data_IF_280415632947
#
_entry.id   IF_280415632947
#
_cell.length_a   1.000
_cell.length_b   1.000
_cell.length_c   1.000
_cell.angle_alpha   90.00
_cell.angle_beta   90.00
_cell.angle_gamma   90.00
#
_symmetry.space_group_name_H-M   'P 1'
#
loop_
_entity.id
_entity.type
_entity.pdbx_description
1 polymer ?
#
# COMPACT_ATOMS: atom_id res chain seq x y z
N UNK A 1 -21.45 -32.13 7.92
CA UNK A 1 -21.87 -30.53 7.18
C UNK A 1 -23.29 -30.42 6.16
N UNK A 2 -24.54 -29.50 7.21
CA UNK A 2 -25.60 -29.18 6.26
C UNK A 2 -25.41 -27.92 5.15
N UNK A 3 -26.46 -28.06 4.18
CA UNK A 3 -26.54 -27.08 3.23
C UNK A 3 -26.56 -25.60 3.73
N UNK A 4 -26.93 -25.35 4.66
CA UNK A 4 -27.09 -23.99 5.23
C UNK A 4 -25.60 -24.08 6.01
N UNK A 5 -25.10 -24.73 6.85
CA UNK A 5 -23.75 -24.80 7.27
C UNK A 5 -23.00 -24.08 6.15
N UNK A 6 -22.86 -24.84 5.13
CA UNK A 6 -22.01 -24.50 3.99
C UNK A 6 -22.40 -23.20 3.56
N UNK A 7 -23.59 -23.05 3.34
CA UNK A 7 -23.96 -21.45 2.95
C UNK A 7 -22.97 -20.07 3.59
N UNK A 8 -23.22 -20.88 4.99
CA UNK A 8 -22.92 -19.67 6.44
C UNK A 8 -21.24 -19.29 6.29
N UNK A 9 -20.67 -20.70 5.58
CA UNK A 9 -19.14 -20.51 5.70
C UNK A 9 -18.77 -19.50 4.54
N UNK A 10 -19.63 -19.76 3.54
CA UNK A 10 -19.23 -19.18 1.76
C UNK A 10 -19.72 -17.94 2.10
N UNK A 11 -20.72 -17.30 3.25
CA UNK A 11 -20.93 -15.64 3.26
C UNK A 11 -20.26 -14.65 4.37
N UNK A 12 -19.28 -15.41 4.53
CA UNK A 12 -18.56 -15.04 5.73
C UNK A 12 -16.67 -15.29 5.92
N UNK A 13 -15.99 -14.68 4.39
CA UNK A 13 -14.39 -14.97 4.61
C UNK A 13 -13.64 -13.95 5.19
N UNK A 14 -13.98 -13.50 6.25
CA UNK A 14 -13.44 -12.85 6.99
C UNK A 14 -13.14 -13.27 8.46
N UNK A 15 -14.21 -14.04 8.61
CA UNK A 15 -14.16 -15.07 10.15
C UNK A 15 -12.39 -15.45 10.40
N UNK A 16 -12.14 -15.87 11.41
CA UNK A 16 -11.39 -16.91 11.82
C UNK A 16 -12.13 -17.99 11.84
N UNK A 17 -11.52 -19.59 11.84
CA UNK A 17 -12.01 -20.44 12.67
C UNK A 17 -13.02 -20.64 14.16
N UNK A 18 -12.17 -20.24 14.65
CA UNK A 18 -12.92 -19.85 16.06
C UNK A 18 -14.46 -19.21 15.57
N UNK A 19 -14.40 -17.63 15.19
CA UNK A 19 -15.19 -17.08 15.06
C UNK A 19 -16.51 -17.54 13.97
N UNK A 20 -15.69 -18.54 13.14
CA UNK A 20 -16.69 -19.42 12.21
C UNK A 20 -17.33 -20.45 12.93
N UNK A 21 -16.95 -21.54 13.93
CA UNK A 21 -17.64 -21.77 14.73
C UNK A 21 -18.60 -21.36 15.76
N UNK A 22 -17.69 -20.29 16.17
CA UNK A 22 -19.14 -19.27 17.27
C UNK A 22 -20.51 -19.30 16.05
N UNK A 23 -19.90 -19.00 15.00
CA UNK A 23 -21.30 -18.15 14.00
C UNK A 23 -22.00 -19.47 13.62
N UNK A 24 -21.85 -20.54 13.25
CA UNK A 24 -22.34 -22.00 13.14
C UNK A 24 -23.25 -22.30 14.31
N UNK A 25 -22.51 -22.11 15.24
CA UNK A 25 -23.20 -22.64 16.81
C UNK A 25 -24.45 -21.75 16.99
N UNK A 26 -23.89 -20.40 16.48
CA UNK A 26 -25.42 -19.28 16.91
C UNK A 26 -26.18 -19.13 15.70
N UNK A 27 -25.95 -19.52 14.14
CA UNK A 27 -26.77 -18.93 13.11
C UNK A 27 -27.42 -20.44 12.82
N UNK A 28 -26.62 -21.41 12.99
CA UNK A 28 -27.04 -22.47 12.30
C UNK A 28 -27.18 -23.77 13.43
N UNK A 29 -27.14 -23.48 14.86
CA UNK A 29 -27.66 -24.70 15.80
C UNK A 29 -26.41 -25.68 14.83
N UNK A 30 -25.23 -25.73 14.44
CA UNK A 30 -24.41 -26.57 14.62
C UNK A 30 -22.90 -26.43 15.33
N UNK A 31 -22.64 -27.25 16.38
CA UNK A 31 -21.69 -27.29 17.06
C UNK A 31 -20.42 -28.13 16.72
N UNK A 32 -19.36 -27.21 16.11
CA UNK A 32 -18.41 -27.72 15.16
C UNK A 32 -17.24 -27.38 16.03
N UNK A 33 -16.07 -28.11 16.01
CA UNK A 33 -14.67 -28.09 16.28
C UNK A 33 -14.00 -26.94 15.61
N UNK A 34 -13.32 -25.57 15.59
CA UNK A 34 -12.35 -25.54 14.76
C UNK A 34 -11.61 -26.38 13.54
N UNK A 35 -11.15 -27.33 14.14
CA UNK A 35 -10.44 -28.47 12.89
C UNK A 35 -11.59 -29.40 12.20
N UNK A 36 -12.93 -29.25 12.49
CA UNK A 36 -13.71 -29.62 11.47
C UNK A 36 -13.97 -28.86 10.52
N UNK A 37 -13.95 -27.68 11.39
CA UNK A 37 -14.34 -26.50 9.66
C UNK A 37 -12.81 -26.49 8.95
N UNK A 38 -11.67 -26.60 9.58
CA UNK A 38 -10.91 -26.60 8.58
C UNK A 38 -10.79 -27.86 7.61
N UNK A 39 -11.11 -28.96 8.32
CA UNK A 39 -11.19 -30.23 7.44
C UNK A 39 -12.20 -30.27 6.19
N UNK A 40 -13.43 -29.51 6.54
CA UNK A 40 -13.95 -29.11 5.42
C UNK A 40 -13.97 -28.50 4.75
N UNK A 41 -13.44 -27.30 4.78
CA UNK A 41 -13.23 -26.33 4.22
C UNK A 41 -11.74 -26.62 3.30
N UNK A 42 -10.98 -27.42 3.69
CA UNK A 42 -9.99 -27.87 2.57
C UNK A 42 -10.26 -29.39 1.68
N UNK A 43 -11.52 -30.27 2.44
CA UNK A 43 -11.94 -30.87 1.63
C UNK A 43 -13.00 -30.31 0.28
N UNK A 44 -13.10 -28.94 0.38
CA UNK A 44 -14.06 -28.39 -0.85
C UNK A 44 -12.88 -27.27 -1.92
N UNK A 45 -13.02 -26.92 -2.79
CA UNK A 45 -12.73 -26.35 -3.76
C UNK A 45 -12.05 -24.48 -3.28
N UNK A 46 -12.12 -24.64 -2.12
CA UNK A 46 -12.12 -23.14 -1.12
C UNK A 46 -10.57 -23.02 -0.62
N UNK A 47 -9.80 -21.80 -0.73
CA UNK A 47 -8.11 -21.53 -1.06
C UNK A 47 -8.34 -20.46 -0.22
N UNK A 48 -7.17 -20.21 0.98
CA UNK A 48 -6.72 -18.96 1.24
C UNK A 48 -5.88 -18.36 -0.03
N UNK A 49 -6.66 -16.94 0.22
CA UNK A 49 -6.47 -16.03 -1.30
C UNK A 49 -5.47 -14.61 -0.18
N UNK A 50 -5.08 -13.73 -0.98
CA UNK A 50 -4.48 -12.69 -0.61
C UNK A 50 -5.91 -11.92 -0.51
N UNK A 51 -6.19 -10.91 0.37
CA UNK A 51 -7.11 -10.05 0.25
C UNK A 51 -6.56 -8.96 -1.06
N UNK A 52 -8.00 -8.71 -2.07
CA UNK A 52 -7.72 -7.62 -2.98
C UNK A 52 -8.33 -6.29 -2.59
N UNK A 53 -8.11 -5.39 -2.92
CA UNK A 53 -8.46 -4.28 -2.40
C UNK A 53 -9.15 -3.35 -3.93
N UNK A 54 -10.24 -2.90 -4.10
CA UNK A 54 -10.66 -2.06 -4.67
C UNK A 54 -11.18 -0.99 -4.54
N UNK A 55 -10.96 0.22 -5.12
CA UNK A 55 -11.13 1.37 -4.45
C UNK A 55 -12.31 1.40 -5.75
N UNK A 56 -13.47 2.04 -4.91
CA UNK A 56 -14.69 1.57 -5.56
C UNK A 56 -14.90 3.33 -6.57
N UNK A 57 -14.07 4.04 -6.30
CA UNK A 57 -14.34 5.77 -7.00
C UNK A 57 -13.45 5.59 -7.91
N UNK A 58 -11.88 4.54 -7.85
CA UNK A 58 -11.22 4.90 -9.09
C UNK A 58 -10.99 5.05 -10.76
N UNK A 59 -12.14 4.21 -10.74
CA UNK A 59 -12.61 4.01 -12.24
C UNK A 59 -14.13 5.15 -12.83
N UNK A 60 -14.66 5.75 -11.72
CA UNK A 60 -14.97 6.91 -12.60
C UNK A 60 -14.77 7.94 -13.53
N UNK A 61 -14.95 8.01 -14.53
CA UNK A 61 -15.06 8.93 -16.17
C UNK A 61 -14.47 10.55 -15.24
N UNK A 62 -14.90 10.86 -13.96
CA UNK A 62 -14.16 11.83 -13.14
C UNK A 62 -12.86 11.44 -13.15
N UNK A 63 -12.40 9.97 -12.83
CA UNK A 63 -11.72 10.05 -11.79
C UNK A 63 -10.50 9.85 -13.28
N UNK A 64 -10.80 8.88 -14.21
CA UNK A 64 -9.91 8.89 -15.81
C UNK A 64 -9.37 10.18 -16.51
N UNK A 65 -10.25 11.02 -16.52
CA UNK A 65 -10.11 12.73 -17.36
C UNK A 65 -9.20 13.19 -16.36
N UNK A 66 -9.28 13.39 -14.75
CA UNK A 66 -8.20 13.56 -14.06
C UNK A 66 -7.04 12.69 -14.05
N UNK A 67 -6.62 11.82 -14.05
CA UNK A 67 -5.51 10.82 -14.72
C UNK A 67 -4.89 11.08 -16.05
N UNK A 68 -6.02 11.27 -16.46
CA UNK A 68 -5.41 11.84 -18.19
C UNK A 68 -4.56 13.30 -18.28
N UNK A 69 -5.13 13.82 -17.41
CA UNK A 69 -4.81 15.35 -17.41
C UNK A 69 -3.38 15.55 -16.87
N UNK A 70 -3.29 14.97 -15.36
CA UNK A 70 -2.09 14.79 -14.60
C UNK A 70 -0.78 14.40 -15.91
N UNK A 71 -1.35 13.13 -16.35
CA UNK A 71 -0.28 12.41 -17.40
C UNK A 71 -0.02 13.61 -18.63
N UNK A 72 -0.85 14.12 -19.37
CA UNK A 72 -0.21 15.47 -20.12
C UNK A 72 0.51 16.13 -19.87
N UNK A 73 0.32 16.94 -18.03
CA UNK A 73 1.36 17.69 -17.35
C UNK A 73 2.22 17.23 -17.31
N UNK A 74 2.71 15.83 -17.01
CA UNK A 74 3.71 15.03 -16.72
C UNK A 74 4.47 14.84 -17.56
N UNK A 75 3.76 14.66 -19.34
CA UNK A 75 4.73 14.58 -20.21
C UNK A 75 4.67 16.13 -20.98
N UNK A 76 4.52 17.33 -20.59
CA UNK A 76 4.73 18.61 -21.52
C UNK A 76 6.17 18.86 -20.18
N UNK A 77 5.95 18.75 -18.84
CA UNK A 77 7.34 18.75 -18.24
C UNK A 77 8.68 17.86 -18.58
N UNK A 78 8.44 16.86 -18.83
CA UNK A 78 9.26 15.79 -19.44
C UNK A 78 9.88 16.48 -20.68
N UNK A 79 9.30 16.81 -21.74
CA UNK A 79 9.24 17.38 -22.89
C UNK A 79 10.34 18.90 -22.81
N UNK A 80 9.79 19.58 -21.77
CA UNK A 80 10.88 20.91 -21.45
C UNK A 80 12.07 20.44 -20.82
N UNK A 81 13.02 19.37 -20.59
CA UNK A 81 13.59 18.42 -20.58
C UNK A 81 13.72 18.69 -18.93
N UNK A 82 12.64 18.85 -18.14
CA UNK A 82 13.16 18.91 -16.61
C UNK A 82 12.62 17.54 -16.29
N UNK A 83 13.72 16.98 -15.19
CA UNK A 83 13.56 15.80 -14.70
C UNK A 83 12.89 15.99 -13.40
N UNK A 84 12.28 14.78 -13.51
CA UNK A 84 10.98 14.34 -12.58
C UNK A 84 11.98 13.62 -11.31
N UNK A 85 11.75 13.96 -9.96
CA UNK A 85 11.71 13.68 -8.29
C UNK A 85 10.20 13.07 -7.53
N UNK A 86 10.23 11.76 -7.98
CA UNK A 86 9.22 11.56 -6.91
C UNK A 86 9.28 11.60 -5.29
N UNK A 87 8.35 11.47 -4.78
CA UNK A 87 8.62 11.83 -3.37
C UNK A 87 6.97 11.64 -2.49
N UNK A 88 7.32 11.00 -1.62
CA UNK A 88 6.19 10.42 -0.91
C UNK A 88 6.65 9.50 0.28
N UNK A 89 5.76 9.16 1.50
CA UNK A 89 5.75 8.91 2.92
C UNK A 89 4.84 7.48 2.92
N UNK A 90 6.10 6.79 3.76
CA UNK A 90 5.19 5.30 3.84
C UNK A 90 5.08 5.05 5.28
N UNK A 91 4.24 4.97 5.97
CA UNK A 91 3.91 4.06 7.53
C UNK A 91 4.42 2.62 7.50
N UNK A 92 4.84 2.27 8.27
CA UNK A 92 4.62 0.68 8.80
C UNK A 92 4.32 0.45 10.29
N UNK A 93 3.72 -0.85 10.17
CA UNK A 93 3.05 -0.85 10.89
C UNK A 93 3.99 -2.34 11.72
N UNK A 94 4.27 -2.32 12.63
CA UNK A 94 5.10 -3.18 13.47
C UNK A 94 4.01 -4.77 13.92
N UNK A 95 2.76 -4.30 14.22
CA UNK A 95 1.72 -5.53 14.49
C UNK A 95 1.00 -5.63 13.19
N UNK A 96 1.63 -5.64 12.22
CA UNK A 96 0.22 -5.96 10.94
C UNK A 96 -0.26 -7.61 11.22
N UNK A 97 -1.40 -7.10 11.41
CA UNK A 97 -2.56 -8.31 11.48
C UNK A 97 -2.82 -9.56 9.69
N UNK A 98 -2.97 -10.29 9.68
CA UNK A 98 -2.90 -11.68 8.79
C UNK A 98 -3.05 -11.01 7.46
N UNK A 99 -2.40 -10.92 6.67
CA UNK A 99 -2.51 -10.52 5.57
C UNK A 99 -3.65 -11.46 4.09
N UNK A 100 -3.61 -12.73 5.14
CA UNK A 100 -4.41 -13.88 4.13
C UNK A 100 -5.96 -13.71 4.36
N UNK A 101 -6.89 -13.77 3.94
CA UNK A 101 -8.14 -14.56 3.98
C UNK A 101 -8.77 -15.57 3.32
N UNK A 102 -10.29 -16.04 3.05
CA UNK A 102 -10.38 -17.39 2.02
C UNK A 102 -11.59 -16.73 0.96
N UNK A 103 -11.00 -17.06 -0.19
CA UNK A 103 -12.55 -17.17 -0.99
C UNK A 103 -12.46 -18.41 -1.76
N UNK A 104 -12.86 -19.04 -2.66
CA UNK A 104 -13.47 -19.89 -3.64
C UNK A 104 -12.30 -19.55 -4.87
N UNK A 105 -12.11 -21.04 -5.00
CA UNK A 105 -11.35 -21.36 -6.02
C UNK A 105 -11.59 -20.07 -7.40
N UNK A 106 -11.03 -19.23 -8.01
CA UNK A 106 -11.11 -18.70 -9.24
C UNK A 106 -11.63 -16.82 -9.11
N UNK A 107 -12.03 -16.87 -7.58
CA UNK A 107 -12.42 -15.34 -6.97
C UNK A 107 -11.39 -14.62 -5.94
N UNK A 108 -11.20 -13.64 -6.19
CA UNK A 108 -10.71 -12.96 -5.07
C UNK A 108 -11.62 -12.67 -3.86
N UNK A 109 -10.12 -12.47 -3.03
CA UNK A 109 -10.83 -12.31 -0.92
C UNK A 109 -10.88 -10.67 -1.09
N UNK A 110 -11.87 -9.82 -0.74
CA UNK A 110 -11.83 -8.06 -0.32
C UNK A 110 -12.17 -7.74 0.98
N UNK A 111 -10.97 -6.80 1.02
CA UNK A 111 -11.16 -6.06 2.18
C UNK A 111 -11.22 -4.66 2.12
N UNK A 112 -12.21 -4.10 2.81
CA UNK A 112 -12.58 -2.78 2.93
C UNK A 112 -11.64 -2.44 4.05
N UNK A 113 -11.21 -1.18 3.60
CA UNK A 113 -10.43 -0.20 4.42
C UNK A 113 -10.11 1.13 4.48
N UNK A 114 -10.46 1.82 5.47
CA UNK A 114 -9.79 3.27 5.79
C UNK A 114 -8.54 3.64 5.82
N UNK A 115 -8.13 4.37 5.18
CA UNK A 115 -6.74 5.21 5.00
C UNK A 115 -6.51 6.27 5.74
N UNK A 116 -5.48 6.00 7.17
CA UNK A 116 -4.98 7.28 7.84
C UNK A 116 -3.52 7.11 7.84
N UNK A 117 -3.28 8.53 8.19
CA UNK A 117 -1.95 9.25 7.43
C UNK A 117 -1.53 9.84 8.30
N UNK A 118 -0.57 9.27 9.09
CA UNK A 118 0.14 10.91 10.19
C UNK A 118 1.55 10.88 10.29
N UNK A 119 2.42 12.09 9.41
CA UNK A 119 3.55 12.37 10.04
C UNK A 119 4.02 13.68 9.54
N UNK A 120 4.99 14.49 10.27
CA UNK A 120 5.62 16.22 9.33
C UNK A 120 7.00 15.29 9.31
N UNK A 121 7.54 15.76 8.20
CA UNK A 121 9.05 16.28 7.96
C UNK A 121 9.58 16.01 6.13
N UNK A 122 9.78 17.79 6.27
CA UNK A 122 10.75 17.37 5.17
C UNK A 122 11.96 18.04 5.02
N UNK A 123 12.79 17.77 4.32
CA UNK A 123 14.33 17.90 4.48
C UNK A 123 14.54 18.39 3.49
N UNK A 124 15.51 19.46 2.85
CA UNK A 124 15.98 20.58 1.23
C UNK A 124 16.59 19.23 0.60
N UNK A 125 16.49 20.01 -0.25
CA UNK A 125 16.64 19.95 -1.90
C UNK A 125 17.58 21.07 -2.34
N UNK A 126 18.40 20.72 -2.81
CA UNK A 126 19.62 22.13 -3.17
C UNK A 126 19.57 21.81 -4.38
N UNK A 127 19.02 22.94 -5.34
CA UNK A 127 19.01 23.73 -6.75
C UNK A 127 17.91 22.89 -7.54
N UNK A 128 16.76 23.42 -7.99
CA UNK A 128 15.50 23.02 -8.84
C UNK A 128 15.61 23.37 -9.73
N UNK A 129 16.18 24.23 -10.73
CA UNK A 129 15.71 24.62 -12.21
C UNK A 129 15.41 24.04 -12.92
N UNK A 130 15.89 22.75 -12.48
CA UNK A 130 15.57 21.70 -13.44
C UNK A 130 14.38 20.50 -13.50
N UNK A 131 13.99 20.35 -12.06
CA UNK A 131 13.31 19.86 -10.89
C UNK A 131 11.53 19.58 -10.53
N UNK A 132 10.97 18.61 -11.09
CA UNK A 132 9.85 18.88 -10.61
C UNK A 132 9.69 17.66 -9.82
N UNK A 133 9.25 18.77 -8.66
CA UNK A 133 8.89 17.54 -7.30
C UNK A 133 7.85 17.16 -7.29
N UNK A 134 6.94 15.84 -7.39
CA UNK A 134 5.68 14.79 -7.54
C UNK A 134 5.32 14.48 -6.16
N UNK A 135 4.63 14.73 -5.60
CA UNK A 135 3.91 14.74 -4.15
C UNK A 135 2.45 13.85 -4.43
N UNK A 136 2.55 13.33 -3.27
CA UNK A 136 1.01 13.20 -3.24
C UNK A 136 -0.47 14.02 -2.31
N UNK A 137 -1.65 13.80 -2.31
CA UNK A 137 -2.28 14.76 -1.87
C UNK A 137 -2.99 14.50 -0.21
N UNK A 138 -1.54 13.94 0.36
CA UNK A 138 -1.54 13.79 1.78
C UNK A 138 -1.66 14.66 2.77
N UNK A 139 -2.59 15.07 3.52
CA UNK A 139 -2.50 16.01 4.50
C UNK A 139 -1.12 16.33 5.22
N UNK A 140 0.22 15.90 5.43
CA UNK A 140 1.27 15.80 5.79
C UNK A 140 1.82 16.60 4.92
N UNK A 141 1.32 17.02 3.58
CA UNK A 141 2.00 17.89 2.32
C UNK A 141 1.32 19.54 2.35
N UNK A 142 0.13 19.84 3.21
CA UNK A 142 -0.92 20.76 3.23
C UNK A 142 0.04 22.21 3.24
N UNK A 143 1.54 21.98 3.29
CA UNK A 143 2.13 22.63 3.50
C UNK A 143 3.07 23.57 1.97
N UNK A 144 3.09 22.26 1.51
CA UNK A 144 3.96 22.29 0.21
C UNK A 144 3.90 23.45 -0.69
N UNK A 145 2.53 23.65 -1.17
CA UNK A 145 2.56 25.30 -1.74
C UNK A 145 3.32 26.44 -1.28
N UNK A 146 3.09 26.49 0.29
CA UNK A 146 3.88 27.99 0.89
C UNK A 146 4.99 27.48 0.50
N UNK A 147 5.85 26.45 0.98
CA UNK A 147 7.33 25.99 0.76
C UNK A 147 7.68 26.29 -0.69
N UNK A 148 6.95 25.71 -1.76
CA UNK A 148 7.32 26.14 -3.27
C UNK A 148 7.09 27.96 -3.64
N UNK A 149 6.59 28.59 -2.29
CA UNK A 149 6.26 29.73 -3.17
C UNK A 149 7.68 30.65 -1.97
N UNK A 150 8.60 30.11 -1.14
CA UNK A 150 9.34 30.96 -0.64
C UNK A 150 10.64 30.73 -1.78
N UNK A 151 11.22 31.90 -1.82
CA UNK A 151 12.73 32.41 -2.85
C UNK A 151 13.65 31.37 -2.71
N UNK A 152 13.57 30.51 -2.15
CA UNK A 152 14.66 29.35 -2.20
C UNK A 152 14.08 28.19 -3.19
N UNK A 153 13.32 27.86 -3.40
CA UNK A 153 12.38 27.33 -4.34
C UNK A 153 11.39 27.87 -5.63
N UNK A 154 11.25 28.92 -5.72
CA UNK A 154 11.14 29.47 -6.80
C UNK A 154 11.00 28.68 -7.91
N UNK A 155 12.51 28.31 -8.30
CA UNK A 155 12.74 27.64 -9.87
C UNK A 155 12.52 26.13 -9.90
N UNK A 156 11.67 25.52 -8.90
CA UNK A 156 10.79 23.95 -8.44
C UNK A 156 9.80 23.80 -8.87
N UNK A 157 9.39 23.15 -9.90
CA UNK A 157 8.42 22.58 -10.41
C UNK A 157 7.40 21.55 -9.28
N UNK A 158 6.34 21.85 -8.50
CA UNK A 158 5.72 21.81 -7.76
C UNK A 158 4.44 20.71 -8.76
N UNK A 159 4.50 19.32 -8.76
CA UNK A 159 3.49 18.20 -9.54
C UNK A 159 2.29 17.44 -8.52
N UNK A 160 1.39 18.05 -7.88
CA UNK A 160 0.63 17.03 -7.54
C UNK A 160 0.16 15.71 -8.16
N UNK A 161 0.34 14.22 -7.50
CA UNK A 161 -0.70 13.57 -7.92
C UNK A 161 -2.20 13.64 -7.99
N UNK A 162 -2.28 13.83 -8.94
CA UNK A 162 -4.36 13.29 -9.49
C UNK A 162 -4.79 11.91 -8.20
N UNK A 163 -5.71 12.25 -8.04
CA UNK A 163 -6.76 11.70 -7.21
C UNK A 163 -6.78 10.52 -7.54
N UNK A 164 -6.74 8.48 -6.69
CA UNK A 164 -6.62 7.19 -7.41
C UNK A 164 -5.41 6.90 -8.10
N UNK A 165 -4.01 7.61 -7.93
CA UNK A 165 -2.68 7.29 -8.81
C UNK A 165 -1.89 6.09 -8.19
N UNK A 166 -2.05 5.50 -7.32
CA UNK A 166 -0.59 4.58 -6.44
C UNK A 166 -0.21 4.11 -7.71
N UNK A 167 -0.72 3.86 -8.83
CA UNK A 167 -0.04 2.84 -9.49
C UNK A 167 0.86 3.58 -10.67
N UNK A 168 0.57 4.87 -10.84
CA UNK A 168 1.42 6.08 -11.68
C UNK A 168 2.60 6.09 -10.69
N UNK A 169 2.87 6.35 -9.28
CA UNK A 169 3.84 6.78 -8.64
C UNK A 169 4.69 5.73 -8.44
N UNK A 170 5.74 5.14 -8.97
CA UNK A 170 7.06 4.38 -8.88
C UNK A 170 7.29 3.97 -7.79
N UNK A 171 7.49 4.98 -6.92
CA UNK A 171 7.98 5.36 -5.47
C UNK A 171 6.90 3.85 -4.78
N UNK A 172 5.78 3.60 -4.90
CA UNK A 172 5.06 2.97 -4.66
C UNK A 172 5.13 1.65 -4.32
N UNK A 173 5.92 1.17 -5.75
CA UNK A 173 6.09 -0.12 -5.92
C UNK A 173 7.92 -0.26 -5.17
N UNK A 174 9.05 0.45 -4.98
CA UNK A 174 10.15 0.56 -4.56
C UNK A 174 9.73 0.69 -2.87
N UNK A 175 8.94 1.29 -2.34
CA UNK A 175 8.50 1.24 -1.06
C UNK A 175 7.83 -0.30 -0.78
N UNK A 176 7.09 -0.82 -1.60
CA UNK A 176 6.50 -1.61 -1.37
C UNK A 176 7.63 -2.92 -1.43
N UNK A 177 8.96 -3.04 -2.10
CA UNK A 177 10.00 -3.81 -2.45
C UNK A 177 10.76 -3.52 -0.76
N UNK A 178 10.86 -2.75 -0.40
CA UNK A 178 11.45 -2.16 0.92
C UNK A 178 10.76 -2.55 1.63
N UNK A 179 9.43 -2.35 1.91
CA UNK A 179 8.46 -3.01 3.35
C UNK A 179 8.49 -4.25 2.91
N UNK A 180 8.92 -5.12 2.29
CA UNK A 180 9.05 -6.42 2.38
C UNK A 180 10.17 -6.99 3.04
N UNK A 181 11.63 -6.16 2.49
CA UNK A 181 13.32 -6.24 3.64
C UNK A 181 12.82 -5.77 4.97
N UNK A 182 12.07 -4.85 5.51
CA UNK A 182 11.87 -4.77 6.63
C UNK A 182 11.18 -5.85 7.24
N UNK A 183 10.15 -6.24 6.80
CA UNK A 183 9.48 -7.34 7.02
C UNK A 183 10.67 -8.89 7.90
N UNK A 184 11.05 -8.88 6.39
CA UNK A 184 12.24 -10.21 6.38
C UNK A 184 13.03 -9.93 7.86
N UNK A 185 13.55 -8.51 8.18
CA UNK A 185 14.21 -8.71 9.32
C UNK A 185 13.42 -8.29 10.53
N UNK A 186 12.75 -7.77 10.53
CA UNK A 186 11.42 -7.79 12.13
C UNK A 186 11.32 -9.23 12.19
N UNK A 187 10.85 -10.06 11.21
CA UNK A 187 10.73 -11.63 11.68
C UNK A 187 12.02 -12.20 11.87
N UNK A 188 13.18 -12.39 11.79
CA UNK A 188 14.22 -12.71 12.05
C UNK A 188 14.55 -11.83 13.45
N UNK A 189 14.55 -10.34 13.85
CA UNK A 189 14.78 -9.64 15.13
C UNK A 189 13.85 -9.38 16.58
N UNK A 190 12.46 -10.61 16.04
CA UNK A 190 11.32 -10.07 16.72
C UNK A 190 11.33 -10.31 17.86
N UNK A 191 12.41 -11.18 18.68
CA UNK A 191 12.15 -10.86 19.93
C UNK A 191 12.89 -10.08 20.67
N UNK A 192 13.71 -9.05 20.21
CA UNK A 192 14.52 -7.80 20.27
C UNK A 192 13.67 -6.73 20.23
N UNK A 193 12.83 -6.74 19.58
CA UNK A 193 11.74 -5.49 18.95
C UNK A 193 10.81 -5.71 20.43
N UNK A 194 10.36 -7.10 20.61
CA UNK A 194 9.37 -7.37 22.05
C UNK A 194 10.25 -6.98 22.81
N UNK A 195 11.31 -7.06 23.17
CA UNK A 195 12.02 -7.02 24.67
C UNK A 195 12.47 -5.88 24.90
N UNK A 196 11.36 -5.36 25.41
CA UNK A 196 11.71 -3.64 25.35
C UNK A 196 12.89 -3.24 26.71
N UNK A 197 14.05 -2.57 26.93
CA UNK A 197 14.91 -2.43 27.82
C UNK A 197 14.21 -1.50 28.92
N UNK A 198 14.68 -1.76 30.27
CA UNK A 198 14.44 -0.78 31.61
C UNK A 198 14.66 0.71 30.97
N UNK A 199 14.06 1.43 31.64
CA UNK A 199 14.36 3.14 31.02
C UNK A 199 13.88 3.75 29.89
N UNK A 200 13.44 2.63 28.63
CA UNK A 200 13.38 3.32 27.59
C UNK A 200 11.42 2.68 27.45
N UNK A 201 10.86 4.31 26.49
CA UNK A 201 9.75 3.84 26.28
C UNK A 201 9.59 2.67 24.75
N UNK A 202 8.80 2.26 24.82
CA UNK A 202 8.14 1.01 23.57
C UNK A 202 8.12 1.45 22.59
N UNK A 203 7.92 3.31 22.08
CA UNK A 203 7.84 3.55 21.08
C UNK A 203 9.50 4.28 20.50
N UNK A 204 9.94 4.75 22.04
CA UNK A 204 11.45 4.75 21.18
C UNK A 204 12.14 3.70 21.08
N UNK A 205 11.82 2.62 21.59
CA UNK A 205 12.56 1.56 20.97
C UNK A 205 12.26 1.01 19.74
N UNK A 206 10.93 0.56 19.31
CA UNK A 206 10.69 0.59 18.18
C UNK A 206 10.90 1.23 16.94
N UNK A 207 10.76 2.71 17.30
CA UNK A 207 11.52 3.82 16.85
C UNK A 207 12.87 3.30 16.21
N UNK A 208 13.79 3.05 17.14
CA UNK A 208 15.14 2.77 16.83
C UNK A 208 15.43 1.71 15.94
N UNK A 209 14.72 0.51 15.82
CA UNK A 209 14.63 -0.40 15.08
C UNK A 209 14.78 -0.27 13.81
N UNK A 210 12.83 0.58 13.67
CA UNK A 210 12.83 1.16 12.28
C UNK A 210 14.37 2.08 11.52
N UNK A 211 14.34 2.65 12.25
CA UNK A 211 15.08 3.79 12.04
C UNK A 211 16.99 2.97 11.17
N UNK A 212 17.08 2.25 12.22
CA UNK A 212 17.94 1.08 11.74
C UNK A 212 18.12 0.30 10.48
N UNK A 213 16.76 -0.32 10.47
CA UNK A 213 16.52 -1.11 9.16
C UNK A 213 16.37 -0.18 7.93
N UNK A 214 15.48 0.91 8.39
CA UNK A 214 15.95 2.05 7.02
C UNK A 214 17.12 2.36 6.79
N UNK A 215 17.91 2.74 7.56
CA UNK A 215 19.21 3.18 7.42
C UNK A 215 20.06 2.15 6.74
N UNK A 216 19.83 1.12 6.73
CA UNK A 216 20.87 -0.19 6.32
C UNK A 216 19.89 -0.69 5.03
N UNK A 217 18.72 -1.23 5.14
CA UNK A 217 18.23 -1.91 4.23
C UNK A 217 18.01 -1.03 2.59
N UNK A 218 17.58 0.41 3.24
CA UNK A 218 16.84 1.09 2.01
C UNK A 218 17.78 1.42 0.73
N UNK A 219 19.28 1.45 0.98
CA UNK A 219 20.15 1.66 -0.12
C UNK A 219 20.46 0.70 -0.58
N UNK A 220 20.16 -0.88 0.09
CA UNK A 220 20.28 -1.86 -0.48
C UNK A 220 19.01 -2.48 -1.77
N UNK A 221 17.67 -1.71 -1.13
CA UNK A 221 16.80 -2.03 -2.32
C UNK A 221 16.69 -0.80 -3.22
N UNK A 222 16.63 0.49 -2.79
CA UNK A 222 16.07 1.44 -3.75
C UNK A 222 17.40 1.50 -4.80
N UNK A 223 17.91 0.50 -5.35
CA UNK A 223 18.90 0.68 -6.42
C UNK A 223 18.71 1.19 -7.71
N UNK A 224 19.09 2.12 -8.45
CA UNK A 224 18.99 2.43 -9.61
C UNK A 224 18.46 1.20 -10.60
N UNK A 225 18.31 0.29 -10.88
CA UNK A 225 18.12 -1.22 -11.35
C UNK A 225 16.44 -0.81 -10.91
N UNK A 226 16.48 -1.47 -9.78
CA UNK A 226 14.93 -1.37 -9.00
C UNK A 226 14.27 -0.27 -9.00
N UNK A 227 15.04 1.38 -9.19
CA UNK A 227 14.14 2.31 -9.26
C UNK A 227 13.58 2.32 -11.08
N UNK A 228 14.68 2.19 -11.96
CA UNK A 228 14.60 2.03 -13.34
C UNK A 228 13.34 1.47 -13.78
N UNK A 229 13.51 -0.12 -13.11
CA UNK A 229 12.19 -1.12 -13.01
C UNK A 229 10.66 -1.09 -12.83
N UNK A 230 11.20 -0.19 -11.63
CA UNK A 230 9.73 0.21 -11.14
C UNK A 230 8.99 1.30 -12.10
N UNK A 231 10.00 2.47 -12.00
CA UNK A 231 9.51 3.78 -13.49
C UNK A 231 8.84 2.78 -14.69
N UNK A 232 9.62 1.96 -14.86
CA UNK A 232 8.77 1.22 -16.59
C UNK A 232 7.68 0.77 -16.16
N UNK A 233 7.89 -0.11 -15.17
CA UNK A 233 6.18 -0.73 -14.36
C UNK A 233 5.24 0.33 -14.03
N UNK A 234 5.68 1.54 -14.40
CA UNK A 234 4.46 2.92 -13.81
C UNK A 234 4.27 2.93 -15.47
N UNK A 235 5.21 2.96 -16.70
CA UNK A 235 4.98 3.94 -17.98
C UNK A 235 3.78 2.73 -18.09
N UNK A 236 3.94 1.36 -18.28
CA UNK A 236 2.68 0.80 -18.47
C UNK A 236 1.54 1.17 -18.31
N UNK A 237 1.22 1.71 -17.24
CA UNK A 237 0.09 2.11 -17.08
C UNK A 237 -0.46 4.03 -17.50
N UNK A 238 0.33 4.03 -17.70
CA UNK A 238 0.09 5.55 -18.53
C UNK A 238 -0.57 5.15 -20.27
N UNK A 239 0.18 4.22 -20.62
CA UNK A 239 -0.80 4.16 -22.28
C UNK A 239 -2.76 3.97 -21.57
N UNK A 240 -3.02 3.27 -20.68
CA UNK A 240 -4.23 2.94 -20.44
C UNK A 240 -4.68 4.10 -20.01
N UNK A 241 -3.91 4.82 -19.16
CA UNK A 241 -4.56 6.38 -18.26
C UNK A 241 -5.30 6.82 -19.31
N UNK A 242 -4.14 7.26 -20.50
CA UNK A 242 -4.20 7.89 -22.34
C UNK A 242 -5.77 7.67 -22.95
N UNK A 243 -6.27 6.53 -22.58
CA UNK A 243 -7.06 5.67 -23.53
C UNK A 243 -7.86 5.66 -22.72
N UNK A 244 -8.42 6.01 -21.70
CA UNK A 244 -9.33 6.72 -20.70
C UNK A 244 -9.87 5.18 -20.11
N UNK A 245 -9.35 3.46 -20.33
CA UNK A 245 -9.58 2.85 -19.72
C UNK A 245 -9.10 2.17 -18.33
N UNK A 246 -10.28 1.46 -18.08
CA UNK A 246 -10.45 0.62 -16.48
C UNK A 246 -8.77 0.49 -15.85
N UNK A 247 -8.61 0.63 -14.91
CA UNK A 247 -6.87 0.99 -14.26
C UNK A 247 -7.20 -0.45 -13.51
N UNK A 248 -6.71 -1.76 -13.70
CA UNK A 248 -6.62 -2.80 -12.65
C UNK A 248 -6.08 -2.43 -11.61
N UNK A 249 -6.88 -2.84 -10.02
CA UNK A 249 -5.71 -2.77 -9.15
C UNK A 249 -4.81 -3.92 -8.84
N UNK A 250 -3.77 -3.63 -7.91
CA UNK A 250 -2.91 -4.87 -7.88
C UNK A 250 -2.94 -6.52 -8.70
N UNK A 251 -2.33 -6.56 -9.09
CA UNK A 251 -1.62 -8.08 -9.69
C UNK A 251 -1.13 -8.79 -8.17
#
# INVERSE_FOLDING_TARGET
MTADGVACLLSEFRLTLRQLADKLDTQCSISVCPQTIKNHLDGNPITMKLFHKEPQYMNTDVNKLKRRGYLIRLQELQAMGKSIIYMDETSFNLWSSRTRGRSIRGRLAVKKTFQRVHSKHFAQIRKCEQHVVVLDNSPCHARTEAVFAEPEFQDATLLRLGPYLPMINPIENVFSAFKSKVKDCTTEHRAQIIAVPQGTTMKAHRQHFLQEAAQTLFPRVATAQLCASCYHHALTFHVKATDLEDMPVGR
#
